data_IF_850108065353
#
_entry.id   IF_850108065353
#
_cell.length_a   1.000
_cell.length_b   1.000
_cell.length_c   1.000
_cell.angle_alpha   90.00
_cell.angle_beta   90.00
_cell.angle_gamma   90.00
#
_symmetry.space_group_name_H-M   'P 1'
#
loop_
_entity.id
_entity.type
_entity.pdbx_description
1 polymer ?
#
# COMPACT_ATOMS: atom_id res chain seq x y z
N UNK A 1 59.13 35.53 31.67
CA UNK A 1 59.62 34.60 31.07
C UNK A 1 58.95 34.16 29.44
N UNK A 2 60.11 34.73 28.58
CA UNK A 2 60.01 34.23 26.97
C UNK A 2 59.62 32.68 26.61
N UNK A 3 58.36 32.90 26.35
CA UNK A 3 58.68 30.83 25.80
C UNK A 3 59.29 31.19 24.35
N UNK A 4 60.19 30.52 24.28
CA UNK A 4 60.66 30.21 22.63
C UNK A 4 60.07 29.44 22.23
N UNK A 5 59.22 29.65 21.24
CA UNK A 5 57.90 29.14 20.41
C UNK A 5 59.11 28.22 19.06
N UNK A 6 60.19 28.81 18.71
CA UNK A 6 61.13 28.21 18.14
C UNK A 6 61.63 26.46 18.53
N UNK A 7 61.10 26.47 20.10
CA UNK A 7 61.91 25.34 20.78
C UNK A 7 60.87 24.50 21.14
N UNK A 8 59.34 24.76 20.98
CA UNK A 8 58.46 23.96 21.04
C UNK A 8 57.67 23.48 19.64
N UNK A 9 58.19 24.13 18.21
CA UNK A 9 57.49 23.73 17.12
C UNK A 9 58.51 23.54 16.92
N UNK A 10 58.93 22.01 16.67
CA UNK A 10 59.94 20.95 16.13
C UNK A 10 59.03 20.71 14.45
N UNK A 11 59.35 21.48 13.52
CA UNK A 11 58.88 21.34 12.10
C UNK A 11 59.56 19.99 11.74
N UNK A 12 58.23 19.69 11.59
CA UNK A 12 58.33 18.28 11.01
C UNK A 12 58.37 18.90 9.13
N UNK A 13 58.63 17.60 8.49
CA UNK A 13 58.86 17.88 7.04
C UNK A 13 57.51 18.41 6.30
N UNK A 14 57.32 19.99 6.10
CA UNK A 14 56.43 20.17 5.56
C UNK A 14 55.97 21.45 6.36
N UNK A 15 56.03 21.81 7.51
CA UNK A 15 56.47 23.21 7.95
C UNK A 15 57.25 23.74 8.57
N UNK A 16 57.49 25.17 7.99
CA UNK A 16 58.32 26.40 8.43
C UNK A 16 58.05 27.27 9.38
N UNK A 17 59.07 27.19 10.28
CA UNK A 17 58.63 29.00 11.30
C UNK A 17 59.70 29.83 10.95
N UNK A 18 59.38 31.02 10.64
CA UNK A 18 60.30 32.15 10.72
C UNK A 18 60.50 32.80 11.96
N UNK A 19 61.11 32.67 12.62
CA UNK A 19 61.30 33.36 13.87
C UNK A 19 61.40 34.68 13.64
N UNK A 20 62.03 35.32 12.80
CA UNK A 20 62.16 36.84 12.44
C UNK A 20 60.57 37.79 12.45
N UNK A 21 59.99 36.81 11.24
CA UNK A 21 58.53 37.48 10.87
C UNK A 21 57.20 36.99 12.11
N UNK A 22 57.67 35.78 12.77
CA UNK A 22 56.43 35.36 13.26
C UNK A 22 55.81 34.29 12.75
N UNK A 23 55.93 34.24 11.52
CA UNK A 23 55.28 33.14 10.29
C UNK A 23 55.35 31.72 10.18
N UNK A 24 54.32 31.10 10.20
CA UNK A 24 54.28 29.84 9.95
C UNK A 24 53.97 29.53 8.73
N UNK A 25 54.67 28.87 7.97
CA UNK A 25 54.52 28.26 6.65
C UNK A 25 54.07 27.08 6.15
N UNK A 26 53.30 26.22 5.38
CA UNK A 26 53.05 25.26 5.07
C UNK A 26 53.88 25.08 3.63
N UNK A 27 54.90 24.02 3.66
CA UNK A 27 55.62 23.91 2.51
C UNK A 27 54.95 22.74 1.50
N UNK A 28 54.34 23.31 0.71
CA UNK A 28 53.45 22.20 -0.17
C UNK A 28 54.47 21.63 -1.22
N UNK A 29 54.63 19.90 -0.69
CA UNK A 29 55.51 18.80 -1.90
C UNK A 29 54.83 19.26 -3.08
N UNK A 30 56.08 19.45 -4.23
CA UNK A 30 55.84 19.73 -5.63
C UNK A 30 56.15 18.58 -5.73
N UNK A 31 56.07 17.28 -5.36
CA UNK A 31 55.94 16.14 -5.78
C UNK A 31 54.46 15.69 -7.00
N UNK A 32 54.61 15.15 -8.09
CA UNK A 32 53.54 15.23 -8.74
C UNK A 32 52.54 13.99 -8.40
N UNK A 33 51.62 14.60 -7.69
CA UNK A 33 50.35 13.96 -7.55
C UNK A 33 49.79 14.52 -5.97
N UNK A 34 50.76 15.67 -5.69
CA UNK A 34 50.03 16.20 -4.70
C UNK A 34 49.15 17.53 -4.71
N UNK A 35 47.90 16.98 -4.62
CA UNK A 35 46.74 17.97 -4.86
C UNK A 35 46.65 19.06 -3.80
N UNK A 36 47.26 19.37 -2.89
CA UNK A 36 46.93 20.22 -1.74
C UNK A 36 47.60 21.66 -2.32
N UNK A 37 46.23 22.44 -2.51
CA UNK A 37 46.50 24.50 -2.65
C UNK A 37 45.81 25.21 -1.89
N UNK A 38 45.51 26.32 -1.64
CA UNK A 38 45.06 26.97 -1.23
C UNK A 38 43.53 27.91 -1.94
N UNK A 39 42.67 27.33 -1.40
CA UNK A 39 41.64 27.81 -1.35
C UNK A 39 41.22 29.34 -1.91
N UNK A 40 40.01 29.92 -2.12
CA UNK A 40 39.52 31.43 -2.70
C UNK A 40 39.48 32.14 -1.47
N UNK A 41 38.87 31.34 0.01
CA UNK A 41 39.38 31.61 1.43
C UNK A 41 40.68 31.63 1.92
N UNK A 42 41.79 31.40 1.45
CA UNK A 42 42.80 31.30 2.23
C UNK A 42 42.91 29.59 3.42
N UNK A 43 41.89 29.08 3.02
CA UNK A 43 41.96 27.63 3.60
C UNK A 43 42.77 26.63 3.21
N UNK A 44 43.52 25.80 3.94
CA UNK A 44 43.91 24.45 3.17
C UNK A 44 43.20 23.76 2.55
N UNK A 45 43.09 23.28 1.40
CA UNK A 45 42.12 22.33 0.58
C UNK A 45 43.13 21.40 0.12
N UNK A 46 43.09 19.91 0.52
CA UNK A 46 43.45 18.82 0.34
C UNK A 46 42.88 18.27 -0.13
N UNK A 47 42.87 17.89 -1.68
CA UNK A 47 42.80 16.82 -2.35
C UNK A 47 43.38 15.60 -2.30
N UNK A 48 42.93 14.59 -1.64
CA UNK A 48 43.39 13.21 -1.50
C UNK A 48 43.06 12.42 -2.59
N UNK A 49 43.66 12.31 -3.56
CA UNK A 49 43.35 11.63 -4.48
C UNK A 49 44.85 11.38 -5.19
N UNK A 50 45.31 10.22 -5.28
CA UNK A 50 46.30 9.56 -6.42
C UNK A 50 45.45 10.08 -7.31
N UNK A 51 46.53 10.77 -9.04
CA UNK A 51 46.18 10.96 -10.12
C UNK A 51 44.95 11.19 -10.48
N UNK A 52 44.93 12.90 -9.95
CA UNK A 52 43.40 13.65 -10.80
C UNK A 52 42.34 12.86 -11.36
N UNK A 53 42.20 11.86 -10.84
CA UNK A 53 40.41 11.45 -11.05
C UNK A 53 39.47 11.85 -10.11
N UNK A 54 37.76 12.03 -10.31
CA UNK A 54 37.65 12.97 -9.27
C UNK A 54 37.17 11.27 -8.31
N UNK A 55 37.08 11.90 -6.90
CA UNK A 55 36.77 11.32 -5.95
C UNK A 55 35.88 10.50 -6.44
N UNK A 56 36.67 8.69 -6.15
CA UNK A 56 35.65 7.14 -6.13
C UNK A 56 34.69 7.02 -5.29
N UNK A 57 33.90 7.57 -5.69
CA UNK A 57 32.04 7.61 -5.51
C UNK A 57 32.00 5.78 -5.37
N UNK A 58 31.38 5.39 -4.48
CA UNK A 58 30.24 4.41 -4.57
C UNK A 58 29.97 4.67 -5.71
N UNK A 59 30.16 4.26 -6.96
CA UNK A 59 29.44 4.16 -8.13
C UNK A 59 27.65 3.57 -8.03
N UNK A 60 27.76 3.08 -6.88
CA UNK A 60 26.57 1.56 -7.09
C UNK A 60 25.42 2.81 -6.22
N UNK A 61 25.61 3.72 -5.46
CA UNK A 61 24.26 4.73 -4.77
C UNK A 61 24.63 6.42 -5.07
N UNK A 62 26.00 6.76 -5.52
CA UNK A 62 26.05 8.20 -6.18
C UNK A 62 26.54 8.08 -8.13
N UNK A 63 25.74 9.38 -8.00
CA UNK A 63 26.21 10.15 -9.41
C UNK A 63 26.60 11.67 -9.23
N UNK A 64 27.15 11.63 -10.57
CA UNK A 64 27.48 13.35 -10.92
C UNK A 64 26.26 13.55 -11.87
N UNK A 65 25.73 15.05 -11.30
CA UNK A 65 25.08 15.69 -12.12
C UNK A 65 25.88 16.26 -13.26
N UNK A 66 25.23 17.63 -14.27
CA UNK A 66 25.42 17.76 -15.88
C UNK A 66 26.20 19.24 -14.90
N UNK A 67 26.33 19.54 -13.78
CA UNK A 67 27.18 20.42 -12.80
C UNK A 67 28.33 20.34 -12.02
N UNK A 68 28.17 18.78 -12.52
CA UNK A 68 29.64 18.21 -11.78
C UNK A 68 29.42 17.80 -9.97
N UNK A 69 27.76 18.27 -9.58
CA UNK A 69 27.78 18.26 -8.36
C UNK A 69 27.32 16.00 -8.00
N UNK A 70 27.67 16.10 -7.10
CA UNK A 70 27.01 14.68 -6.48
C UNK A 70 25.95 14.45 -5.77
N UNK A 71 24.99 13.21 -6.53
CA UNK A 71 23.77 13.25 -6.37
C UNK A 71 23.62 11.91 -5.95
N UNK A 72 22.70 11.18 -5.23
CA UNK A 72 22.02 10.06 -5.45
C UNK A 72 21.82 9.90 -6.02
N UNK A 73 21.95 8.10 -6.78
CA UNK A 73 21.01 7.98 -7.84
C UNK A 73 19.91 7.73 -7.64
N UNK A 74 19.10 7.33 -8.16
CA UNK A 74 17.44 7.47 -8.26
C UNK A 74 17.69 5.91 -8.04
N UNK A 75 16.78 5.07 -6.87
CA UNK A 75 16.86 3.77 -6.62
C UNK A 75 17.60 4.03 -5.52
N UNK A 76 18.70 4.63 -5.02
CA UNK A 76 19.51 4.76 -3.44
C UNK A 76 18.58 5.26 -2.02
N UNK A 77 17.78 5.65 -2.47
CA UNK A 77 16.67 6.27 -1.85
C UNK A 77 15.47 5.50 -1.55
N UNK A 78 15.16 5.63 -0.60
CA UNK A 78 13.82 4.78 0.66
C UNK A 78 12.72 5.23 -0.10
N UNK A 79 11.83 4.78 1.10
CA UNK A 79 9.88 5.54 0.58
C UNK A 79 10.08 7.36 0.55
N UNK A 80 9.79 7.66 -0.24
CA UNK A 80 9.43 8.90 -0.65
C UNK A 80 8.02 9.82 -0.43
N UNK A 81 7.09 8.96 -0.40
CA UNK A 81 5.98 9.08 -0.93
C UNK A 81 4.66 8.13 -0.80
N UNK A 82 3.18 8.60 -0.27
CA UNK A 82 2.44 7.33 -0.61
C UNK A 82 0.98 7.98 -1.24
N UNK A 83 0.91 7.41 -2.71
CA UNK A 83 -0.18 7.85 -3.42
C UNK A 83 -1.40 7.21 -3.08
N UNK A 84 -2.65 7.49 -2.44
CA UNK A 84 -3.93 6.67 -2.37
C UNK A 84 -4.91 6.77 -3.04
N UNK A 85 -5.47 5.81 -3.59
CA UNK A 85 -6.60 5.72 -4.62
C UNK A 85 -7.46 4.88 -3.70
N UNK A 86 -8.98 5.42 -2.60
CA UNK A 86 -9.30 4.51 -2.01
C UNK A 86 -10.96 5.15 -2.30
N UNK A 87 -11.02 5.83 -2.74
CA UNK A 87 -12.92 5.99 -3.77
C UNK A 87 -12.95 5.27 -4.63
N UNK A 88 -14.15 4.57 -4.99
CA UNK A 88 -14.43 3.90 -6.20
C UNK A 88 -14.11 4.89 -7.14
N UNK A 89 -13.76 4.01 -8.54
CA UNK A 89 -13.41 4.97 -9.93
C UNK A 89 -12.35 4.48 -10.28
N UNK A 90 -11.97 5.37 -11.48
CA UNK A 90 -11.46 5.42 -12.55
C UNK A 90 -10.27 6.43 -12.39
N UNK A 91 -8.68 6.29 -12.12
CA UNK A 91 -7.74 7.27 -12.01
C UNK A 91 -6.83 7.55 -12.82
N UNK A 92 -5.83 8.11 -12.87
CA UNK A 92 -4.47 7.80 -13.58
C UNK A 92 -3.53 8.64 -12.33
N UNK A 93 -2.37 7.63 -12.66
CA UNK A 93 -1.32 7.26 -12.05
C UNK A 93 -0.14 8.01 -12.73
N UNK A 94 0.40 9.62 -12.61
CA UNK A 94 1.44 9.45 -13.68
C UNK A 94 3.27 9.86 -13.04
N UNK A 95 3.86 8.68 -13.75
CA UNK A 95 4.77 8.69 -12.93
C UNK A 95 6.19 9.94 -13.22
N UNK A 96 5.71 10.79 -14.21
CA UNK A 96 6.53 12.21 -14.47
C UNK A 96 5.96 13.06 -13.81
N UNK A 97 5.52 13.36 -13.03
CA UNK A 97 5.21 13.86 -11.86
C UNK A 97 6.04 13.77 -10.89
N UNK A 98 7.23 12.58 -10.51
CA UNK A 98 7.86 12.28 -10.16
C UNK A 98 9.66 12.13 -10.42
N UNK A 99 9.88 13.35 -11.25
CA UNK A 99 11.38 13.08 -11.21
C UNK A 99 12.15 12.35 -10.99
N UNK A 100 11.93 11.95 -9.39
CA UNK A 100 13.42 10.89 -8.55
C UNK A 100 12.77 9.60 -8.52
N UNK A 101 11.73 9.03 -9.31
CA UNK A 101 10.88 8.14 -9.13
C UNK A 101 11.68 6.97 -9.63
N UNK A 102 12.27 5.89 -8.99
CA UNK A 102 12.85 4.82 -9.40
C UNK A 102 12.30 3.50 -9.50
N UNK A 103 11.43 3.13 -8.80
CA UNK A 103 10.22 2.43 -8.10
C UNK A 103 9.14 2.76 -7.33
N UNK A 104 8.26 1.63 -7.73
CA UNK A 104 6.85 1.82 -6.78
C UNK A 104 6.73 0.27 -6.31
N UNK A 105 5.88 0.65 -5.18
CA UNK A 105 5.39 -0.71 -4.54
C UNK A 105 3.98 -0.67 -4.87
N UNK A 106 3.06 -1.45 -5.64
CA UNK A 106 1.59 -1.12 -5.64
C UNK A 106 1.10 -2.10 -4.86
N UNK A 107 0.12 -1.93 -3.91
CA UNK A 107 -1.00 -2.97 -3.17
C UNK A 107 -2.69 -2.32 -3.77
N UNK A 108 -2.94 -4.07 -4.17
CA UNK A 108 -4.34 -3.87 -5.10
C UNK A 108 -4.96 -4.52 -3.96
N UNK A 109 -6.20 -3.79 -3.65
CA UNK A 109 -7.92 -4.39 -2.87
C UNK A 109 -8.96 -4.17 -3.37
N UNK A 110 -9.32 -5.17 -4.09
CA UNK A 110 -10.85 -5.62 -4.55
C UNK A 110 -12.07 -4.64 -3.26
N UNK A 111 -12.49 -5.07 -3.93
CA UNK A 111 -14.41 -4.44 -3.31
C UNK A 111 -14.87 -5.58 -2.95
N UNK A 112 -14.99 -6.04 -1.54
CA UNK A 112 -16.40 -7.24 -0.74
C UNK A 112 -17.50 -6.80 -1.26
N UNK A 113 -17.89 -8.17 -1.57
CA UNK A 113 -19.60 -8.89 -2.10
C UNK A 113 -20.17 -7.92 -1.00
N UNK A 114 -21.80 -7.25 -1.10
CA UNK A 114 -23.03 -7.15 -0.39
C UNK A 114 -23.71 -8.39 0.48
N UNK A 115 -24.19 -7.77 1.15
CA UNK A 115 -25.19 -9.69 1.75
C UNK A 115 -26.40 -9.34 1.00
N UNK A 116 -27.19 -10.90 0.63
CA UNK A 116 -28.80 -10.31 0.72
C UNK A 116 -29.53 -10.11 1.94
N UNK A 117 -30.98 -9.06 1.37
CA UNK A 117 -31.74 -8.81 1.66
C UNK A 117 -32.95 -10.11 2.36
N UNK A 118 -33.45 -9.43 3.60
CA UNK A 118 -34.15 -10.67 4.10
C UNK A 118 -35.66 -10.57 4.15
N UNK A 119 -36.91 -10.42 3.92
CA UNK A 119 -38.04 -10.59 4.53
C UNK A 119 -39.07 -11.93 4.64
N UNK A 120 -39.15 -12.49 5.91
CA UNK A 120 -39.83 -13.30 6.68
C UNK A 120 -41.58 -12.97 6.59
N UNK A 121 -42.04 -14.09 5.99
CA UNK A 121 -44.05 -14.49 6.61
C UNK A 121 -44.04 -14.12 7.90
N UNK A 122 -45.51 -13.58 8.44
CA UNK A 122 -45.73 -13.74 9.90
C UNK A 122 -45.30 -15.08 10.64
N UNK A 123 -44.91 -15.02 11.74
CA UNK A 123 -44.43 -15.87 12.67
C UNK A 123 -43.51 -16.73 12.17
N UNK A 124 -42.25 -16.40 11.46
CA UNK A 124 -41.74 -17.34 10.70
C UNK A 124 -40.18 -16.25 10.45
N UNK A 125 -39.04 -17.17 10.12
CA UNK A 125 -37.39 -15.89 9.87
C UNK A 125 -36.65 -16.65 8.56
N UNK A 126 -35.94 -15.54 8.14
CA UNK A 126 -34.69 -15.56 7.78
C UNK A 126 -33.85 -15.26 7.99
N UNK A 127 -32.67 -15.91 8.03
CA UNK A 127 -31.02 -15.73 7.96
C UNK A 127 -30.46 -15.80 7.19
N UNK A 128 -29.85 -14.85 6.39
CA UNK A 128 -28.88 -14.90 5.19
C UNK A 128 -27.18 -14.97 5.53
N UNK A 129 -26.65 -15.70 4.76
CA UNK A 129 -25.17 -15.93 4.60
C UNK A 129 -24.41 -14.09 4.59
N UNK A 130 -23.26 -13.99 4.65
CA UNK A 130 -22.83 -12.32 4.33
C UNK A 130 -22.48 -12.91 2.94
N UNK A 131 -22.17 -11.39 2.47
CA UNK A 131 -20.98 -11.76 1.01
C UNK A 131 -19.35 -11.94 1.53
N UNK A 132 -18.68 -12.78 0.38
CA UNK A 132 -17.06 -12.68 0.58
C UNK A 132 -16.39 -11.22 0.41
N UNK A 133 -15.15 -11.34 1.06
CA UNK A 133 -14.05 -10.34 0.71
C UNK A 133 -13.39 -10.37 -0.41
N UNK A 134 -13.02 -9.35 -0.43
CA UNK A 134 -12.22 -9.01 -2.27
C UNK A 134 -10.77 -9.64 -2.18
N UNK A 135 -10.75 -9.96 -3.07
CA UNK A 135 -8.66 -10.54 -3.67
C UNK A 135 -7.87 -9.09 -3.41
N UNK A 136 -6.62 -9.37 -2.80
CA UNK A 136 -5.36 -9.07 -3.08
C UNK A 136 -4.22 -9.15 -3.57
N UNK A 137 -3.27 -8.13 -4.28
CA UNK A 137 -2.89 -8.15 -5.21
C UNK A 137 -1.42 -7.04 -4.58
N UNK A 138 0.02 -7.78 -4.34
CA UNK A 138 0.93 -6.52 -4.54
C UNK A 138 1.87 -6.85 -5.35
N UNK A 139 2.52 -5.80 -6.19
CA UNK A 139 3.73 -6.16 -6.60
C UNK A 139 5.02 -4.86 -6.77
N UNK A 140 6.44 -4.76 -6.88
CA UNK A 140 7.27 -3.80 -6.74
C UNK A 140 7.86 -3.91 -8.56
N UNK A 141 7.39 -2.29 -9.25
CA UNK A 141 8.03 -2.45 -10.25
C UNK A 141 8.82 -1.28 -10.56
N UNK A 142 10.25 -1.39 -11.32
CA UNK A 142 10.77 -0.28 -11.98
C UNK A 142 9.74 0.71 -12.59
N UNK A 143 10.66 2.03 -12.37
CA UNK A 143 9.46 3.09 -13.52
C UNK A 143 9.26 2.59 -14.66
N UNK A 144 10.44 2.19 -15.18
CA UNK A 144 10.31 1.82 -16.76
C UNK A 144 9.37 0.76 -17.16
N UNK A 145 9.13 -0.15 -15.77
CA UNK A 145 7.71 -0.96 -16.41
C UNK A 145 6.94 -0.44 -16.73
N UNK A 146 6.40 1.09 -16.01
CA UNK A 146 5.16 1.62 -16.12
C UNK A 146 4.61 1.51 -17.48
N UNK A 147 5.63 2.14 -17.97
CA UNK A 147 5.50 2.76 -19.44
C UNK A 147 4.89 4.08 -20.08
N UNK A 148 4.63 4.88 -18.56
CA UNK A 148 4.15 5.78 -19.06
C UNK A 148 2.54 6.39 -17.67
N UNK A 149 1.74 6.94 -17.84
CA UNK A 149 0.59 7.14 -17.13
C UNK A 149 -0.06 6.05 -16.97
N UNK A 150 -0.53 5.40 -15.72
CA UNK A 150 -1.40 4.00 -15.18
C UNK A 150 -2.79 4.03 -15.18
N UNK A 151 -3.33 3.84 -15.49
CA UNK A 151 -4.90 3.93 -15.51
C UNK A 151 -4.97 2.93 -13.67
N UNK A 152 -5.83 3.63 -13.47
CA UNK A 152 -5.78 2.67 -11.51
C UNK A 152 -7.24 2.42 -11.53
N UNK A 153 -7.94 1.49 -11.26
CA UNK A 153 -9.07 1.09 -11.01
C UNK A 153 -9.73 0.74 -9.72
N UNK A 154 -10.57 1.59 -9.11
CA UNK A 154 -11.17 1.05 -7.31
C UNK A 154 -11.98 0.86 -7.74
N UNK A 155 -12.41 -0.88 -7.40
CA UNK A 155 -13.87 -1.43 -7.45
C UNK A 155 -14.01 -0.92 -6.11
N UNK A 156 -15.76 -0.70 -6.67
CA UNK A 156 -16.69 -0.55 -5.46
C UNK A 156 -17.24 -1.79 -4.75
N UNK A 157 -17.39 -1.58 -3.29
CA UNK A 157 -18.21 -2.50 -2.38
C UNK A 157 -19.32 -2.88 -3.49
N UNK A 158 -19.80 -4.44 -3.11
CA UNK A 158 -20.52 -4.72 -3.94
C UNK A 158 -21.95 -4.02 -3.60
N UNK A 159 -23.31 -3.67 -4.05
CA UNK A 159 -24.56 -3.39 -3.69
C UNK A 159 -25.31 -4.31 -1.91
N UNK A 160 -26.08 -3.74 -1.77
CA UNK A 160 -26.89 -4.22 -0.22
C UNK A 160 -28.43 -4.78 -1.48
N UNK A 161 -28.61 -5.97 -1.01
CA UNK A 161 -29.88 -7.13 -1.57
C UNK A 161 -30.87 -6.10 -1.06
N UNK A 162 -31.95 -6.24 -1.82
CA UNK A 162 -33.54 -5.19 -1.52
C UNK A 162 -33.83 -5.90 -0.54
N UNK A 163 -34.81 -5.70 0.13
CA UNK A 163 -35.51 -5.81 1.07
C UNK A 163 -36.53 -7.15 0.99
N UNK A 164 -36.63 -7.42 -0.06
CA UNK A 164 -38.07 -8.59 -0.85
C UNK A 164 -37.13 -9.60 -1.23
N UNK A 165 -36.16 -10.19 -0.27
CA UNK A 165 -35.27 -11.03 -0.54
C UNK A 165 -34.37 -10.99 -1.95
N UNK A 166 -33.83 -9.69 -2.15
CA UNK A 166 -32.70 -9.70 -3.15
C UNK A 166 -31.28 -10.19 -2.59
N UNK A 167 -30.34 -10.80 -3.71
CA UNK A 167 -29.55 -11.43 -3.60
C UNK A 167 -28.36 -10.10 -3.31
N UNK A 168 -27.25 -9.99 -2.75
CA UNK A 168 -26.32 -9.03 -2.57
C UNK A 168 -25.47 -8.86 -4.19
N UNK A 169 -24.76 -7.71 -4.25
CA UNK A 169 -24.19 -7.61 -5.21
C UNK A 169 -22.53 -7.94 -5.50
N UNK A 170 -21.93 -8.61 -6.46
CA UNK A 170 -20.46 -8.70 -6.38
C UNK A 170 -20.05 -7.34 -6.21
N UNK A 171 -19.04 -7.44 -5.06
CA UNK A 171 -18.14 -6.23 -5.49
C UNK A 171 -17.05 -5.92 -6.41
N UNK A 172 -17.02 -4.43 -7.29
CA UNK A 172 -16.13 -4.44 -7.92
C UNK A 172 -14.56 -4.61 -8.28
N UNK A 173 -13.22 -5.56 -9.10
CA UNK A 173 -12.29 -5.12 -9.12
C UNK A 173 -11.56 -4.23 -9.05
N UNK A 174 -10.01 -4.46 -8.56
CA UNK A 174 -9.27 -3.14 -8.60
C UNK A 174 -8.24 -3.44 -9.52
N UNK A 175 -8.06 -2.45 -9.71
CA UNK A 175 -6.28 -2.79 -10.47
C UNK A 175 -5.46 -1.96 -10.98
N UNK A 176 -4.43 -1.66 -11.31
CA UNK A 176 -2.77 -0.98 -11.46
C UNK A 176 -2.51 -1.09 -12.98
N UNK A 177 -3.14 -0.22 -14.07
CA UNK A 177 -3.18 -0.75 -15.20
C UNK A 177 -3.34 -2.29 -16.05
N UNK A 178 -2.36 -3.42 -16.37
CA UNK A 178 -1.91 -4.44 -17.09
C UNK A 178 -1.35 -5.18 -15.66
N UNK A 179 -0.74 -4.10 -14.87
CA UNK A 179 0.54 -5.00 -14.10
C UNK A 179 0.04 -5.70 -12.57
N UNK A 180 -0.90 -5.02 -12.20
CA UNK A 180 -2.11 -6.31 -11.14
C UNK A 180 -3.21 -5.79 -11.40
N UNK A 181 -4.01 -6.66 -11.16
CA UNK A 181 -5.72 -6.99 -10.77
C UNK A 181 -5.92 -7.92 -9.53
N UNK A 182 -6.24 -7.25 -9.11
CA UNK A 182 -7.59 -7.91 -7.72
C UNK A 182 -8.69 -8.36 -8.08
N UNK A 183 -9.61 -9.52 -7.79
CA UNK A 183 -11.14 -9.97 -8.23
C UNK A 183 -11.63 -9.19 -7.03
N UNK A 184 -13.07 -8.63 -7.33
CA UNK A 184 -13.96 -8.29 -6.48
C UNK A 184 -14.53 -9.91 -5.75
N UNK A 185 -15.26 -9.83 -4.36
CA UNK A 185 -15.85 -10.62 -3.30
C UNK A 185 -17.17 -10.67 -3.97
N UNK A 186 -17.82 -11.88 -4.51
CA UNK A 186 -19.54 -12.45 -4.37
C UNK A 186 -19.95 -12.02 -3.44
N UNK A 187 -20.98 -11.61 -4.22
CA UNK A 187 -22.63 -11.09 -3.22
C UNK A 187 -22.95 -12.49 -2.50
N UNK A 188 -23.49 -11.88 -1.00
CA UNK A 188 -24.46 -13.17 -0.29
C UNK A 188 -25.87 -13.88 -1.13
N UNK A 189 -25.99 -14.83 -1.68
CA UNK A 189 -27.05 -15.36 -2.27
C UNK A 189 -28.55 -15.31 -1.42
N UNK A 190 -29.51 -15.86 -1.63
CA UNK A 190 -30.79 -15.75 -0.72
C UNK A 190 -32.07 -16.82 -0.78
N UNK A 191 -31.24 -18.04 -1.14
CA UNK A 191 -31.61 -19.26 -1.14
C UNK A 191 -32.33 -19.59 0.02
N UNK A 192 -32.37 -19.32 1.56
CA UNK A 192 -33.12 -19.36 2.60
C UNK A 192 -34.44 -19.34 2.38
N UNK A 193 -35.51 -19.58 2.22
CA UNK A 193 -37.59 -19.60 2.07
C UNK A 193 -37.19 -19.38 3.39
N UNK A 194 -38.50 -18.18 3.71
CA UNK A 194 -39.03 -18.10 4.79
C UNK A 194 -39.91 -19.19 5.61
N UNK A 195 -39.60 -19.67 6.80
CA UNK A 195 -40.10 -20.83 7.57
C UNK A 195 -39.58 -21.22 9.04
N UNK A 196 -40.60 -22.06 9.56
CA UNK A 196 -39.86 -22.18 10.99
C UNK A 196 -38.83 -23.31 11.00
N UNK A 197 -39.01 -24.73 10.32
CA UNK A 197 -37.87 -25.39 10.42
C UNK A 197 -36.65 -24.88 10.22
N UNK A 198 -35.90 -25.84 11.57
CA UNK A 198 -34.51 -25.73 10.70
C UNK A 198 -33.63 -26.12 9.95
N UNK A 199 -32.93 -25.13 9.11
CA UNK A 199 -32.32 -25.33 8.05
C UNK A 199 -30.80 -24.14 7.68
N UNK A 200 -30.09 -24.67 6.63
CA UNK A 200 -29.13 -23.87 7.09
C UNK A 200 -28.81 -23.35 5.32
N UNK A 201 -28.12 -22.34 5.02
CA UNK A 201 -27.70 -21.42 3.86
C UNK A 201 -25.81 -21.88 4.34
N UNK A 202 -25.74 -22.12 2.96
CA UNK A 202 -23.92 -22.31 2.97
C UNK A 202 -23.03 -20.70 2.89
N UNK A 203 -22.31 -20.33 3.05
CA UNK A 203 -21.12 -19.95 3.12
C UNK A 203 -21.27 -18.63 1.14
N UNK A 204 -21.06 -17.84 1.15
CA UNK A 204 -20.31 -17.27 -0.14
C UNK A 204 -18.77 -16.92 -0.37
N UNK A 205 -18.43 -18.55 -1.38
CA UNK A 205 -16.95 -18.12 -1.97
C UNK A 205 -16.63 -17.21 -2.08
N UNK A 206 -15.03 -17.41 -1.37
CA UNK A 206 -14.54 -16.05 -1.70
C UNK A 206 -13.46 -15.94 -3.00
N UNK A 207 -13.66 -15.07 -3.62
CA UNK A 207 -12.31 -15.15 -5.21
C UNK A 207 -11.49 -15.74 -5.33
N UNK A 208 -11.13 -15.99 -6.33
CA UNK A 208 -10.20 -16.63 -6.65
C UNK A 208 -9.08 -15.30 -6.84
N UNK A 209 -7.55 -15.82 -6.39
CA UNK A 209 -6.57 -14.89 -6.72
C UNK A 209 -6.38 -13.89 -7.68
N UNK A 210 -6.30 -12.50 -7.71
CA UNK A 210 -5.38 -12.04 -8.84
C UNK A 210 -4.35 -12.50 -9.66
N UNK A 211 -4.59 -11.51 -10.43
CA UNK A 211 -3.15 -11.60 -11.17
C UNK A 211 -2.01 -10.41 -11.41
N UNK A 212 -1.06 -10.88 -11.83
CA UNK A 212 0.11 -9.79 -11.76
C UNK A 212 1.00 -9.63 -10.76
N UNK A 213 2.08 -9.02 -9.72
CA UNK A 213 2.70 -8.81 -8.88
C UNK A 213 3.00 -9.89 -8.22
N UNK A 214 4.12 -9.97 -7.71
CA UNK A 214 4.53 -10.98 -6.67
C UNK A 214 3.70 -12.19 -5.27
N UNK A 215 2.44 -11.06 -4.64
CA UNK A 215 1.79 -11.63 -4.01
C UNK A 215 -0.05 -11.57 -4.86
N UNK A 216 -0.71 -12.80 -4.77
CA UNK A 216 -1.60 -12.46 -4.85
C UNK A 216 -2.61 -13.55 -4.02
N UNK A 217 -3.62 -13.04 -3.66
CA UNK A 217 -4.40 -13.96 -2.96
C UNK A 217 -6.01 -13.42 -2.90
N UNK A 218 -7.20 -14.39 -2.99
CA UNK A 218 -8.13 -14.79 -2.89
C UNK A 218 -9.14 -14.08 -1.56
N UNK A 219 -10.20 -13.26 -1.62
CA UNK A 219 -10.64 -12.79 -0.60
C UNK A 219 -11.13 -14.17 0.27
N UNK A 220 -11.48 -13.31 1.57
CA UNK A 220 -12.28 -15.01 2.40
C UNK A 220 -13.33 -15.17 2.05
N UNK A 221 -13.57 -16.62 2.07
CA UNK A 221 -15.17 -17.00 2.19
C UNK A 221 -16.03 -15.94 3.60
N UNK A 222 -16.92 -15.59 3.15
CA UNK A 222 -18.46 -15.73 4.26
C UNK A 222 -18.86 -17.11 5.34
N UNK A 223 -19.09 -16.20 5.98
CA UNK A 223 -20.10 -17.51 7.15
C UNK A 223 -21.36 -17.86 6.13
N UNK A 224 -21.65 -18.91 6.62
CA UNK A 224 -23.03 -19.57 6.43
C UNK A 224 -23.88 -19.26 7.39
N UNK A 225 -25.55 -19.51 7.27
CA UNK A 225 -25.96 -19.22 8.22
C UNK A 225 -27.33 -19.96 8.36
N UNK A 226 -27.60 -20.32 9.80
CA UNK A 226 -28.75 -21.29 9.98
C UNK A 226 -30.18 -20.38 11.05
N UNK A 227 -30.84 -21.39 10.45
CA UNK A 227 -32.45 -21.05 11.47
C UNK A 227 -32.24 -22.11 11.96
N UNK A 228 -32.88 -21.96 13.48
CA UNK A 228 -33.20 -23.27 14.42
C UNK A 228 -34.79 -23.48 14.31
N UNK A 229 -35.25 -22.08 14.23
CA UNK A 229 -37.06 -22.16 14.41
C UNK A 229 -37.56 -20.76 14.20
N UNK A 230 -38.71 -20.49 13.84
CA UNK A 230 -39.41 -19.13 13.15
C UNK A 230 -38.74 -18.09 13.96
N UNK A 231 -37.74 -18.02 14.92
CA UNK A 231 -37.56 -16.67 16.01
C UNK A 231 -36.22 -16.62 16.45
N UNK A 232 -35.36 -18.11 16.27
CA UNK A 232 -34.33 -18.01 16.31
C UNK A 232 -33.17 -18.81 15.26
N UNK A 233 -32.30 -18.09 15.26
CA UNK A 233 -30.75 -18.24 14.59
C UNK A 233 -29.46 -17.32 14.18
N UNK A 234 -29.23 -17.51 13.81
CA UNK A 234 -28.02 -16.84 13.37
C UNK A 234 -27.48 -16.18 11.92
N UNK A 235 -27.22 -15.55 11.49
CA UNK A 235 -26.88 -14.84 9.95
C UNK A 235 -25.39 -14.84 9.98
N UNK A 236 -24.46 -15.18 9.12
CA UNK A 236 -23.47 -15.53 7.93
C UNK A 236 -22.63 -14.42 8.39
N UNK A 237 -21.52 -14.24 8.86
CA UNK A 237 -20.33 -12.62 8.84
C UNK A 237 -19.94 -12.84 7.68
N UNK A 238 -19.96 -11.42 7.01
CA UNK A 238 -19.50 -11.03 6.09
C UNK A 238 -17.80 -11.96 5.98
N UNK A 239 -17.31 -11.90 4.44
CA UNK A 239 -15.49 -12.60 4.25
C UNK A 239 -15.15 -11.88 4.61
N UNK A 240 -13.87 -11.70 5.28
CA UNK A 240 -12.54 -10.91 5.04
C UNK A 240 -11.53 -10.70 4.26
N UNK A 241 -10.78 -9.52 3.98
CA UNK A 241 -9.69 -9.02 3.39
C UNK A 241 -8.54 -9.03 3.44
N UNK A 242 -7.54 -8.96 2.81
CA UNK A 242 -6.40 -8.60 2.98
C UNK A 242 -6.00 -6.95 3.64
N UNK A 243 -6.91 -5.74 3.26
CA UNK A 243 -6.72 -4.82 4.58
C UNK A 243 -8.46 -4.18 4.96
N UNK A 244 -9.18 -5.31 5.14
CA UNK A 244 -10.19 -5.11 5.85
C UNK A 244 -10.86 -6.75 6.48
N UNK A 245 -11.92 -5.91 7.07
CA UNK A 245 -12.86 -7.17 8.32
C UNK A 245 -14.02 -7.44 7.35
N UNK A 246 -14.52 -8.68 7.43
CA UNK A 246 -15.93 -8.39 7.30
C UNK A 246 -16.94 -7.95 8.01
N UNK A 247 -18.31 -7.73 7.67
CA UNK A 247 -19.47 -7.48 8.91
C UNK A 247 -19.50 -8.85 9.27
N UNK A 248 -19.64 -8.29 11.25
CA UNK A 248 -20.22 -9.76 11.48
C UNK A 248 -20.99 -10.19 11.62
N UNK A 249 -21.78 -11.56 11.95
CA UNK A 249 -22.53 -12.27 11.92
C UNK A 249 -23.79 -11.61 13.38
N UNK A 250 -24.81 -12.12 12.93
CA UNK A 250 -26.11 -11.16 13.82
C UNK A 250 -27.03 -12.38 14.56
N UNK A 251 -27.70 -12.19 15.71
CA UNK A 251 -28.98 -13.29 16.07
C UNK A 251 -29.94 -12.44 16.05
N UNK A 252 -30.51 -11.07 16.00
CA UNK A 252 -31.30 -10.17 15.85
C UNK A 252 -31.84 -9.93 14.36
N UNK A 253 -33.48 -9.70 14.13
CA UNK A 253 -33.54 -8.93 13.10
C UNK A 253 -32.77 -7.77 12.77
N UNK A 254 -32.53 -7.33 11.87
CA UNK A 254 -32.11 -6.30 11.16
C UNK A 254 -30.91 -6.37 9.60
N UNK A 255 -30.93 -5.29 9.30
CA UNK A 255 -29.69 -5.17 8.11
C UNK A 255 -28.63 -5.79 8.14
N UNK A 256 -28.02 -6.33 7.46
CA UNK A 256 -26.33 -6.64 7.39
C UNK A 256 -25.45 -5.90 8.71
N UNK A 257 -24.27 -6.58 8.89
CA UNK A 257 -23.36 -5.59 10.09
C UNK A 257 -22.55 -5.15 8.39
N UNK A 258 -22.00 -4.05 9.06
CA UNK A 258 -21.21 -3.46 8.17
C UNK A 258 -19.76 -3.72 8.14
N UNK A 259 -19.05 -4.11 7.04
CA UNK A 259 -17.73 -4.49 6.79
C UNK A 259 -16.78 -3.28 7.17
N UNK A 260 -15.36 -3.64 8.21
CA UNK A 260 -14.72 -2.42 8.23
C UNK A 260 -13.22 -2.18 7.11
N UNK A 261 -12.37 -1.23 7.05
CA UNK A 261 -11.35 -1.29 6.19
C UNK A 261 -11.89 -1.30 4.75
N UNK A 262 -11.15 -1.88 3.97
CA UNK A 262 -11.16 -1.88 2.39
C UNK A 262 -11.08 -3.34 2.10
N UNK A 263 -12.16 -3.75 0.96
CA UNK A 263 -12.65 -4.95 0.70
C UNK A 263 -13.41 -5.88 1.69
N UNK A 264 -13.86 -5.36 2.64
CA UNK A 264 -14.58 -7.13 3.64
C UNK A 264 -15.95 -6.96 3.01
N UNK A 265 -16.31 -8.41 3.07
CA UNK A 265 -17.82 -8.48 2.50
C UNK A 265 -18.92 -8.18 3.91
N UNK A 266 -19.89 -7.67 3.44
CA UNK A 266 -21.55 -7.44 4.07
C UNK A 266 -21.52 -8.84 4.93
N UNK A 267 -21.79 -8.72 6.27
CA UNK A 267 -22.43 -9.68 7.15
C UNK A 267 -24.11 -9.31 6.61
N UNK A 268 -24.33 -11.21 7.07
CA UNK A 268 -25.96 -11.36 6.83
C UNK A 268 -26.91 -10.66 6.91
N UNK A 269 -28.39 -10.34 6.82
CA UNK A 269 -29.27 -9.56 6.91
C UNK A 269 -30.46 -10.52 8.07
N UNK A 270 -31.36 -10.38 8.75
CA UNK A 270 -31.99 -11.19 9.44
C UNK A 270 -33.27 -10.41 9.40
N UNK A 271 -34.07 -11.39 8.98
CA UNK A 271 -35.86 -11.42 9.22
C UNK A 271 -36.56 -12.11 10.07
N UNK A 272 -37.45 -11.39 10.95
CA UNK A 272 -38.18 -12.68 11.74
C UNK A 272 -39.67 -11.33 11.82
N UNK A 273 -40.96 -11.99 11.85
CA UNK A 273 -42.25 -12.17 12.03
C UNK A 273 -42.22 -10.81 11.05
N UNK A 274 -42.26 -10.97 10.16
CA UNK A 274 -42.64 -10.38 8.86
C UNK A 274 -41.81 -9.05 8.50
N UNK A 275 -40.87 -8.93 9.23
CA UNK A 275 -39.68 -7.59 9.18
C UNK A 275 -39.24 -7.63 7.83
N UNK A 276 -39.16 -6.85 7.08
CA UNK A 276 -38.25 -6.81 6.11
C UNK A 276 -37.05 -5.90 6.13
N UNK A 277 -36.17 -6.26 5.83
CA UNK A 277 -34.54 -6.49 6.12
C UNK A 277 -33.52 -5.87 4.77
N UNK A 278 -32.99 -4.79 4.44
CA UNK A 278 -32.05 -4.93 3.65
C UNK A 278 -31.02 -5.70 3.37
N UNK A 279 -30.20 -6.32 2.51
CA UNK A 279 -28.57 -6.52 2.54
C UNK A 279 -27.89 -5.00 3.54
N UNK A 280 -26.67 -5.41 3.69
CA UNK A 280 -25.55 -4.66 3.98
C UNK A 280 -24.71 -4.39 2.23
N UNK A 281 -24.47 -3.28 1.65
CA UNK A 281 -23.30 -2.98 0.94
C UNK A 281 -21.47 -3.41 1.41
N UNK A 282 -21.12 -4.04 0.94
CA UNK A 282 -19.65 -4.40 0.58
C UNK A 282 -18.70 -3.30 0.86
N UNK A 283 -17.65 -3.58 1.49
CA UNK A 283 -16.17 -2.55 1.70
C UNK A 283 -15.96 -2.55 0.18
N UNK A 284 -15.83 -0.83 0.22
CA UNK A 284 -15.33 -0.66 -1.26
C UNK A 284 -13.42 -0.98 -1.38
N UNK A 285 -13.11 -1.24 -2.98
CA UNK A 285 -11.47 -1.18 -2.82
C UNK A 285 -10.81 -0.33 -2.47
N UNK A 286 -9.04 -0.31 -2.68
CA UNK A 286 -8.30 0.68 -2.43
C UNK A 286 -6.84 -0.10 -3.56
N UNK A 287 -6.14 1.22 -3.95
CA UNK A 287 -5.48 0.92 -4.63
C UNK A 287 -4.22 2.05 -3.87
N UNK A 288 -2.90 1.68 -3.33
CA UNK A 288 -1.86 2.02 -2.68
C UNK A 288 -0.88 1.95 -3.58
N UNK A 289 -0.02 2.93 -3.69
CA UNK A 289 1.46 3.04 -4.41
C UNK A 289 2.66 4.06 -3.56
N UNK A 290 3.26 3.52 -3.09
CA UNK A 290 4.38 3.18 -1.97
C UNK A 290 5.24 3.87 -3.28
N UNK A 291 6.24 5.27 -3.24
CA UNK A 291 7.09 5.59 -4.62
C UNK A 291 8.20 5.89 -3.61
N UNK A 292 9.22 5.16 -4.75
CA UNK A 292 10.80 4.86 -3.77
C UNK A 292 11.43 5.73 -4.92
N UNK A 293 12.45 6.58 -4.54
CA UNK A 293 14.10 7.43 -5.08
C UNK A 293 14.92 6.75 -5.17
#
# INVERSE_FOLDING_TARGET
MSVDLAALLQAGPGITYDASSGTISANLSLDPGNATTYGSDDGLFTFSGGSGGPLALCDEYFQTDVDGKICLKPGSMGLREVVRFVTPGTFQFDPSAYPWLARVLVKVQAGGGGSAGARAAANQSIWRAGGAGGGYGEGLFPVAALGGAVTVTVGAGGAAGASANGAGGAGGNSSFGTLIAAIGGPGGSAPMASGTSMTSNSATDGPAAGTGGYLNLGGGSSEGAIRLNGSVGLSGGGGDSHLGHGGGSRAAAGVGNIPRGYGGGAGGSVSVNATAQAGRAGGGGAVIVELYG
#
